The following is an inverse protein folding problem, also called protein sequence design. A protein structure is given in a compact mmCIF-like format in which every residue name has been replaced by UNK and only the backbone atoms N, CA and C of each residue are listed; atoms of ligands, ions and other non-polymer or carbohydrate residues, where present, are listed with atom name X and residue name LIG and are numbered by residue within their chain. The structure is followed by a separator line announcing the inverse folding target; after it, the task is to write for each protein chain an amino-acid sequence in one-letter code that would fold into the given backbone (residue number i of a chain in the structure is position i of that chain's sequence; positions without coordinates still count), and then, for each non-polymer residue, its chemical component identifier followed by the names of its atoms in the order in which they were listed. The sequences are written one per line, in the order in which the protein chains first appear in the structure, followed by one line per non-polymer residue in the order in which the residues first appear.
data_IF_850224652450
#
_entry.id   IF_850224652450
#
_cell.length_a   1.000
_cell.length_b   1.000
_cell.length_c   1.000
_cell.angle_alpha   90.00
_cell.angle_beta   90.00
_cell.angle_gamma   90.00
#
_symmetry.space_group_name_H-M   'P 1'
#
loop_
_entity.id
_entity.type
_entity.pdbx_description
1 polymer ?
#
# COMPACT_ATOMS: atom_id res chain seq x y z
N UNK A 1 -16.07 -17.92 -14.05
CA UNK A 1 -17.32 -16.63 -14.11
C UNK A 1 -17.60 -15.59 -12.80
N UNK A 2 -16.28 -14.74 -12.63
CA UNK A 2 -15.42 -13.70 -12.00
C UNK A 2 -17.19 -13.01 -11.88
N UNK A 3 -17.98 -13.29 -10.92
CA UNK A 3 -18.92 -11.98 -10.10
C UNK A 3 -18.04 -10.74 -10.00
N UNK A 4 -18.04 -9.73 -11.07
CA UNK A 4 -18.00 -8.41 -10.28
C UNK A 4 -18.33 -7.99 -9.52
N UNK A 5 -17.63 -8.05 -7.79
CA UNK A 5 -18.14 -7.99 -6.41
C UNK A 5 -18.46 -6.39 -5.77
N UNK A 6 -17.79 -5.61 -6.93
CA UNK A 6 -18.12 -4.33 -6.60
C UNK A 6 -17.51 -3.53 -7.28
N UNK A 7 -18.25 -2.46 -8.44
CA UNK A 7 -17.97 -1.42 -8.93
C UNK A 7 -17.70 0.28 -8.32
N UNK A 8 -16.53 0.61 -9.02
CA UNK A 8 -15.53 1.36 -8.53
C UNK A 8 -16.44 2.82 -9.56
N UNK A 9 -17.63 2.43 -10.21
CA UNK A 9 -18.45 3.64 -11.30
C UNK A 9 -18.96 4.90 -10.65
N UNK A 10 -18.67 5.84 -10.39
CA UNK A 10 -19.16 7.04 -10.11
C UNK A 10 -19.17 6.85 -8.51
N UNK A 11 -18.13 6.03 -7.99
CA UNK A 11 -18.12 6.18 -6.84
C UNK A 11 -16.97 7.13 -6.24
N UNK A 12 -17.26 7.65 -4.86
CA UNK A 12 -16.00 8.91 -4.52
C UNK A 12 -14.75 8.14 -3.91
N UNK A 13 -13.17 8.36 -4.41
CA UNK A 13 -12.68 7.51 -3.44
C UNK A 13 -11.17 8.60 -3.26
N UNK A 14 -10.88 8.25 -1.86
CA UNK A 14 -9.91 9.13 -1.17
C UNK A 14 -9.02 8.26 -1.24
N UNK A 15 -7.77 8.79 -1.38
CA UNK A 15 -6.14 7.91 -1.50
C UNK A 15 -5.67 9.09 -0.01
N UNK A 16 -6.08 7.80 1.00
CA UNK A 16 -4.32 8.73 2.00
C UNK A 16 -3.48 8.42 1.89
N UNK A 17 -2.26 9.93 1.90
CA UNK A 17 -1.56 10.55 1.86
C UNK A 17 -0.99 9.87 0.34
N UNK A 18 -2.50 10.53 -0.58
CA UNK A 18 -1.99 11.22 -2.36
C UNK A 18 -0.90 11.51 -2.52
N UNK A 19 -0.13 12.26 -1.98
CA UNK A 19 0.56 13.01 -2.27
C UNK A 19 2.25 12.45 -2.39
N UNK A 20 2.29 11.00 -1.49
CA UNK A 20 3.36 9.91 -1.56
C UNK A 20 3.55 8.93 -3.17
N UNK A 21 4.79 8.42 -2.63
CA UNK A 21 5.39 7.94 -4.24
C UNK A 21 4.18 6.87 -4.56
N UNK A 22 3.37 5.96 -3.03
CA UNK A 22 2.41 4.66 -3.15
C UNK A 22 1.26 5.54 -3.37
N UNK A 23 0.94 6.44 -3.06
CA UNK A 23 -0.64 7.27 -2.73
C UNK A 23 -0.67 8.00 -4.43
N UNK A 24 0.57 8.70 -5.17
CA UNK A 24 0.68 8.90 -6.36
C UNK A 24 0.26 7.61 -7.77
N UNK A 25 0.97 6.65 -7.39
CA UNK A 25 0.41 5.40 -8.06
C UNK A 25 -0.59 4.90 -8.06
N UNK A 26 -1.39 4.72 -6.77
CA UNK A 26 -2.90 4.38 -6.55
C UNK A 26 -3.73 5.52 -7.10
N UNK A 27 -3.32 6.95 -7.01
CA UNK A 27 -3.98 7.67 -7.80
C UNK A 27 -4.39 7.54 -9.10
N UNK A 28 -3.08 7.49 -9.77
CA UNK A 28 -3.05 6.73 -11.32
C UNK A 28 -3.75 5.77 -11.81
N UNK A 29 -3.53 5.01 -10.82
CA UNK A 29 -4.53 3.39 -11.61
C UNK A 29 -5.88 3.73 -11.54
N UNK A 30 -6.47 4.13 -9.98
CA UNK A 30 -7.49 4.69 -10.17
C UNK A 30 -8.81 5.35 -10.98
N UNK A 31 -7.42 6.48 -11.68
CA UNK A 31 -7.73 7.55 -12.65
C UNK A 31 -8.64 6.44 -13.47
N UNK A 32 -8.26 4.93 -13.95
CA UNK A 32 -8.33 4.04 -14.95
C UNK A 32 -10.21 3.87 -14.54
N UNK A 33 -10.57 3.54 -13.42
CA UNK A 33 -11.58 3.00 -12.88
C UNK A 33 -13.19 3.61 -12.36
N UNK A 34 -13.27 5.04 -13.23
CA UNK A 34 -14.56 5.30 -13.90
C UNK A 34 -15.05 6.13 -12.33
N UNK A 35 -13.91 6.04 -11.05
CA UNK A 35 -14.23 6.70 -10.10
C UNK A 35 -13.80 8.01 -9.54
N UNK A 36 -14.92 8.62 -8.73
CA UNK A 36 -14.43 10.17 -8.51
C UNK A 36 -13.46 10.48 -7.29
N UNK A 37 -12.13 10.28 -7.48
CA UNK A 37 -11.15 10.69 -7.16
C UNK A 37 -11.15 12.22 -6.04
N UNK A 38 -11.47 12.24 -4.39
CA UNK A 38 -10.97 13.24 -3.96
C UNK A 38 -9.65 13.53 -3.30
N UNK A 39 -9.10 14.92 -3.82
CA UNK A 39 -8.51 15.34 -3.65
C UNK A 39 -8.56 16.13 -2.33
N UNK A 40 -8.68 15.66 -1.57
CA UNK A 40 -8.56 16.84 0.14
C UNK A 40 -7.66 16.50 1.13
N UNK A 41 -7.11 17.12 1.82
CA UNK A 41 -6.06 17.22 2.76
C UNK A 41 -6.63 16.25 3.83
N UNK A 42 -5.56 15.85 4.50
CA UNK A 42 -6.45 15.46 6.24
C UNK A 42 -6.66 15.69 7.10
N UNK A 43 -6.86 17.62 6.40
CA UNK A 43 -7.22 18.70 7.85
C UNK A 43 -8.88 18.63 7.44
N UNK A 44 -9.59 18.22 6.66
CA UNK A 44 -10.69 17.87 6.75
C UNK A 44 -11.79 16.57 6.39
N UNK A 45 -11.15 15.64 6.79
CA UNK A 45 -11.83 14.34 6.89
C UNK A 45 -10.72 13.67 7.78
N UNK A 46 -11.13 12.65 9.01
CA UNK A 46 -10.32 11.78 9.60
C UNK A 46 -11.10 10.33 9.99
N UNK A 47 -10.16 9.66 9.08
CA UNK A 47 -11.00 8.81 8.63
C UNK A 47 -10.52 7.95 9.90
N UNK A 48 -10.16 8.01 10.84
CA UNK A 48 -10.20 6.88 12.63
C UNK A 48 -11.00 7.09 13.06
N UNK A 49 -12.63 8.12 12.99
CA UNK A 49 -13.29 8.58 12.90
C UNK A 49 -14.62 8.08 12.69
N UNK A 50 -14.78 6.62 12.43
CA UNK A 50 -16.23 5.74 12.41
C UNK A 50 -17.12 5.99 13.22
N UNK A 51 -18.31 7.34 12.43
CA UNK A 51 -19.56 6.74 12.98
C UNK A 51 -20.08 6.06 12.80
N UNK A 52 -21.61 5.79 12.76
CA UNK A 52 -22.67 4.99 12.18
C UNK A 52 -23.34 5.67 11.31
N UNK A 53 -22.80 6.18 9.92
CA UNK A 53 -23.93 6.68 9.04
C UNK A 53 -22.96 6.48 7.21
N UNK A 54 -24.27 6.41 7.04
CA UNK A 54 -24.03 6.04 5.59
C UNK A 54 -23.05 6.70 4.78
N UNK A 55 -23.39 8.06 5.03
CA UNK A 55 -22.53 9.26 4.44
C UNK A 55 -21.10 9.05 4.23
N UNK A 56 -20.17 8.25 5.82
CA UNK A 56 -18.70 7.89 5.93
C UNK A 56 -18.09 7.37 5.10
N UNK A 57 -16.95 7.68 5.26
CA UNK A 57 -15.73 7.03 4.20
C UNK A 57 -15.57 5.68 4.88
N UNK A 58 -15.73 4.64 4.13
CA UNK A 58 -15.35 3.35 4.72
C UNK A 58 -13.46 3.18 3.81
N UNK A 59 -13.03 2.98 5.18
CA UNK A 59 -11.76 2.37 4.96
C UNK A 59 -11.38 0.88 4.55
N UNK A 60 -10.41 1.09 3.67
CA UNK A 60 -10.11 -0.41 2.92
C UNK A 60 -8.63 -0.36 2.98
N UNK A 61 -8.13 -1.82 3.51
CA UNK A 61 -6.93 -2.32 3.83
C UNK A 61 -7.12 -3.66 4.82
N UNK A 62 -5.78 -4.00 4.98
CA UNK A 62 -5.56 -5.29 5.75
C UNK A 62 -6.19 -5.79 7.32
N UNK A 63 -6.39 -4.51 8.02
CA UNK A 63 -6.39 -4.46 8.99
C UNK A 63 -6.02 -4.71 10.18
N UNK A 64 -4.21 -4.95 9.30
CA UNK A 64 -3.21 -5.07 9.83
C UNK A 64 -2.22 -4.73 9.75
N UNK A 65 -0.85 -4.03 10.95
CA UNK A 65 0.16 -3.19 10.40
C UNK A 65 1.02 -4.21 9.91
N UNK A 66 2.52 -3.44 9.90
CA UNK A 66 3.72 -4.32 9.65
C UNK A 66 4.86 -3.30 10.19
N UNK A 67 5.39 -3.95 11.17
CA UNK A 67 6.88 -2.81 11.40
C UNK A 67 7.48 -2.47 9.95
N UNK A 68 8.41 -1.48 10.17
CA UNK A 68 9.09 -1.03 8.77
C UNK A 68 10.49 -2.04 8.55
N UNK A 69 11.04 -2.75 9.47
CA UNK A 69 12.15 -3.61 9.62
C UNK A 69 11.58 -4.84 9.23
N UNK A 70 10.54 -5.59 9.58
CA UNK A 70 9.32 -6.66 8.84
C UNK A 70 9.29 -6.36 7.59
N UNK A 71 8.71 -5.18 7.38
CA UNK A 71 8.65 -5.18 5.69
C UNK A 71 9.71 -5.01 5.30
N UNK A 72 10.86 -4.23 5.28
CA UNK A 72 12.44 -4.33 4.64
C UNK A 72 12.55 -5.84 4.66
N UNK A 73 12.96 -6.19 5.28
CA UNK A 73 13.34 -8.12 5.38
C UNK A 73 12.40 -8.69 4.42
N UNK A 74 11.24 -8.55 4.52
CA UNK A 74 9.77 -9.16 3.43
C UNK A 74 10.38 -8.69 2.18
N UNK A 75 10.38 -7.54 1.81
CA UNK A 75 11.49 -6.59 0.26
C UNK A 75 12.74 -7.37 0.21
N UNK A 76 13.45 -7.80 0.98
CA UNK A 76 14.91 -8.39 0.68
C UNK A 76 14.60 -9.64 0.87
N UNK A 77 14.02 -10.75 1.35
CA UNK A 77 13.76 -11.38 0.84
C UNK A 77 12.90 -12.13 -0.60
N UNK A 78 12.40 -11.31 -0.64
CA UNK A 78 12.04 -11.10 -2.34
C UNK A 78 12.69 -11.00 -3.48
N UNK A 79 13.23 -9.67 -3.39
CA UNK A 79 14.21 -9.89 -4.09
C UNK A 79 15.84 -10.63 -4.28
N UNK A 80 15.97 -11.58 -3.03
CA UNK A 80 16.89 -12.39 -3.18
C UNK A 80 17.78 -11.50 -2.88
N UNK A 81 17.73 -10.17 -2.25
CA UNK A 81 18.95 -9.51 -1.32
C UNK A 81 19.85 -10.04 -0.41
N UNK A 82 20.79 -10.52 -0.13
CA UNK A 82 21.94 -11.06 0.14
C UNK A 82 22.92 -10.46 1.31
N UNK A 83 22.83 -8.71 1.14
CA UNK A 83 23.58 -7.90 1.87
C UNK A 83 22.68 -7.03 3.54
N UNK A 84 23.29 -6.22 4.23
CA UNK A 84 22.87 -6.18 5.59
C UNK A 84 21.84 -5.24 5.10
N UNK A 85 20.62 -5.01 6.44
CA UNK A 85 20.04 -4.05 6.45
C UNK A 85 20.20 -2.93 7.59
N UNK A 86 20.68 -1.62 7.43
CA UNK A 86 20.94 -1.02 8.64
C UNK A 86 19.65 0.16 8.44
N UNK A 87 19.42 0.14 9.94
CA UNK A 87 18.54 1.43 9.85
C UNK A 87 19.11 2.44 10.80
N UNK A 88 18.97 3.66 10.02
CA UNK A 88 19.49 5.01 10.70
C UNK A 88 18.79 5.75 11.61
N UNK A 89 19.21 5.67 12.68
CA UNK A 89 18.27 6.31 13.80
C UNK A 89 18.07 8.04 14.04
N UNK A 90 19.43 8.55 13.10
CA UNK A 90 19.72 9.86 12.92
C UNK A 90 18.47 10.76 11.96
N UNK A 91 17.28 9.51 11.35
CA UNK A 91 16.19 10.43 10.96
C UNK A 91 15.10 10.10 11.27
N UNK A 92 13.91 11.47 11.32
CA UNK A 92 13.08 11.61 11.95
C UNK A 92 12.21 10.20 11.80
N UNK A 93 11.59 10.02 12.56
CA UNK A 93 10.41 8.84 12.36
C UNK A 93 9.23 9.22 11.98
N UNK A 94 8.60 8.57 10.82
CA UNK A 94 7.09 9.01 10.66
C UNK A 94 6.17 8.40 11.78
N UNK A 95 4.30 8.65 11.48
CA UNK A 95 3.81 8.88 12.26
C UNK A 95 3.66 7.07 12.43
N UNK A 96 3.72 6.41 13.94
CA UNK A 96 4.21 5.51 14.44
C UNK A 96 3.24 4.49 14.48
N UNK A 97 1.81 5.00 13.89
CA UNK A 97 1.01 3.55 13.61
C UNK A 97 0.40 3.73 12.14
N UNK A 98 -0.23 3.68 11.25
CA UNK A 98 -1.06 4.12 9.77
C UNK A 98 -2.69 3.45 10.02
N UNK A 99 -2.20 2.27 11.01
CA UNK A 99 -3.55 1.06 11.30
C UNK A 99 -4.68 2.18 11.14
N UNK A 100 -5.68 1.75 9.79
CA UNK A 100 -7.42 2.29 9.88
C UNK A 100 -8.22 1.07 10.33
N UNK A 101 -9.28 1.44 11.00
CA UNK A 101 -10.03 0.41 11.28
C UNK A 101 -11.41 -0.26 9.98
N UNK A 102 -10.93 -0.68 10.10
CA UNK A 102 -11.46 -2.07 8.78
C UNK A 102 -12.98 -2.91 8.64
N UNK A 103 -13.74 -2.35 9.90
CA UNK A 103 -14.63 -3.12 10.45
C UNK A 103 -16.00 -3.38 9.44
N UNK A 104 -16.17 -1.70 9.31
CA UNK A 104 -17.17 -1.58 8.37
C UNK A 104 -16.84 -2.19 7.24
N UNK A 105 -15.94 -2.43 6.35
CA UNK A 105 -15.59 -3.59 4.74
C UNK A 105 -15.58 -4.68 5.55
N UNK A 106 -15.23 -5.32 6.66
CA UNK A 106 -15.22 -6.72 6.81
C UNK A 106 -16.79 -7.19 7.08
N UNK A 107 -18.02 -6.19 7.55
CA UNK A 107 -19.15 -6.30 7.83
C UNK A 107 -19.83 -6.23 5.86
N UNK A 108 -19.34 -5.61 5.25
CA UNK A 108 -19.71 -5.75 3.86
C UNK A 108 -19.22 -6.90 3.38
N UNK A 109 -18.38 -8.09 4.19
CA UNK A 109 -18.03 -9.46 3.76
C UNK A 109 -17.44 -9.12 2.70
N UNK A 110 -16.22 -7.87 2.79
CA UNK A 110 -14.79 -7.67 1.90
C UNK A 110 -13.47 -8.21 2.84
N UNK A 111 -12.68 -8.76 2.42
CA UNK A 111 -11.63 -8.79 2.95
C UNK A 111 -10.19 -8.96 2.00
N UNK A 112 -9.10 -8.54 2.74
CA UNK A 112 -8.32 -8.19 1.39
C UNK A 112 -7.71 -9.86 1.39
N UNK A 113 -7.55 -10.41 0.04
CA UNK A 113 -7.05 -11.65 -0.52
C UNK A 113 -5.55 -12.06 -0.30
N UNK A 114 -4.57 -11.26 -0.75
CA UNK A 114 -3.68 -11.14 -1.14
C UNK A 114 -3.05 -10.52 0.14
N UNK A 115 -1.72 -11.40 1.24
CA UNK A 115 -1.25 -10.77 1.96
C UNK A 115 -0.07 -10.22 1.28
N UNK A 116 0.60 -9.86 2.16
CA UNK A 116 1.86 -8.65 1.94
C UNK A 116 2.79 -9.70 0.66
N UNK A 117 3.39 -10.64 1.34
CA UNK A 117 4.48 -11.72 0.50
C UNK A 117 4.15 -11.82 -0.49
N UNK A 118 2.71 -12.31 -0.72
CA UNK A 118 2.00 -13.12 -1.80
C UNK A 118 2.13 -11.76 -2.97
N UNK A 119 1.77 -10.57 -2.45
CA UNK A 119 1.80 -8.99 -2.75
C UNK A 119 3.12 -8.30 -3.77
N UNK A 120 4.16 -8.48 -3.05
CA UNK A 120 5.76 -8.61 -3.02
C UNK A 120 5.74 -9.05 -4.40
N UNK A 121 6.00 -10.76 -4.27
CA UNK A 121 6.25 -11.91 -5.09
C UNK A 121 5.83 -11.60 -6.15
N UNK A 122 4.24 -11.46 -6.73
CA UNK A 122 3.78 -11.12 -7.96
C UNK A 122 4.30 -9.75 -8.52
N UNK A 123 3.81 -8.47 -7.58
CA UNK A 123 5.02 -7.44 -8.16
C UNK A 123 6.08 -7.24 -8.44
N UNK A 124 6.90 -8.26 -8.03
CA UNK A 124 8.44 -8.27 -8.00
C UNK A 124 8.72 -9.08 -9.51
N UNK A 125 7.97 -10.28 -9.61
CA UNK A 125 7.87 -11.15 -10.98
C UNK A 125 7.24 -10.24 -11.82
N UNK A 126 6.18 -9.66 -11.57
CA UNK A 126 5.39 -8.19 -12.88
C UNK A 126 6.40 -7.32 -13.12
N UNK A 127 7.91 -6.89 -12.33
CA UNK A 127 8.65 -6.07 -12.56
C UNK A 127 9.55 -6.45 -13.60
N UNK A 128 10.03 -7.53 -13.08
CA UNK A 128 11.24 -8.31 -13.57
C UNK A 128 10.57 -8.59 -15.61
N UNK A 129 9.41 -9.09 -15.07
CA UNK A 129 8.59 -9.41 -16.56
C UNK A 129 8.67 -7.65 -17.60
N UNK A 130 8.53 -6.67 -17.14
CA UNK A 130 8.27 -5.52 -18.03
C UNK A 130 9.79 -5.07 -18.55
N UNK A 131 10.74 -5.40 -17.33
CA UNK A 131 12.20 -5.00 -17.66
C UNK A 131 12.60 -5.80 -18.42
N UNK A 132 12.46 -6.92 -18.69
CA UNK A 132 12.65 -8.39 -19.20
C UNK A 132 13.20 -7.56 -21.33
N UNK A 133 12.58 -6.26 -21.99
CA UNK A 133 12.79 -5.56 -22.98
C UNK A 133 14.29 -5.18 -23.08
N UNK A 134 15.09 -4.80 -21.57
CA UNK A 134 16.61 -4.27 -21.52
C UNK A 134 17.38 -4.33 -20.24
N UNK A 135 17.94 -5.56 -20.51
CA UNK A 135 18.80 -6.05 -19.62
C UNK A 135 19.15 -6.56 -18.18
N UNK A 136 19.04 -8.01 -18.00
CA UNK A 136 19.15 -8.68 -16.82
C UNK A 136 20.62 -8.07 -16.19
N UNK A 137 19.91 -7.15 -15.17
CA UNK A 137 20.54 -6.64 -13.70
C UNK A 137 20.80 -7.75 -12.58
N UNK A 138 22.23 -8.24 -12.37
CA UNK A 138 22.07 -9.23 -11.35
C UNK A 138 21.42 -8.47 -9.94
N UNK A 139 21.03 -9.22 -8.97
CA UNK A 139 20.76 -8.73 -7.54
C UNK A 139 21.70 -7.65 -7.24
N UNK A 140 20.60 -6.63 -6.70
CA UNK A 140 21.71 -5.64 -6.44
C UNK A 140 23.04 -5.76 -4.79
N UNK A 141 23.80 -5.59 -5.15
CA UNK A 141 25.04 -6.13 -4.49
C UNK A 141 25.12 -4.81 -3.87
N UNK A 142 24.94 -4.25 -2.26
CA UNK A 142 25.14 -3.52 -1.88
C UNK A 142 24.65 -2.35 -1.49
N UNK A 143 23.32 -2.06 -1.72
CA UNK A 143 22.80 -0.84 -1.60
C UNK A 143 22.33 -0.61 0.02
N UNK A 144 23.06 0.36 1.01
CA UNK A 144 22.84 0.94 2.30
C UNK A 144 21.01 1.43 1.88
N UNK A 145 20.04 0.71 2.22
CA UNK A 145 18.48 1.40 2.11
C UNK A 145 18.38 1.87 3.60
N UNK A 146 18.66 2.98 3.37
CA UNK A 146 18.80 3.83 4.80
C UNK A 146 17.01 4.21 5.10
N UNK A 147 16.09 3.77 6.44
CA UNK A 147 14.77 3.49 6.52
C UNK A 147 14.77 3.17 7.68
N UNK A 148 13.88 4.08 8.64
CA UNK A 148 14.06 3.85 9.93
C UNK A 148 13.11 3.07 10.64
N UNK A 149 13.50 2.60 11.45
CA UNK A 149 12.95 1.24 12.58
C UNK A 149 11.78 1.70 13.33
N UNK A 150 10.57 1.34 12.86
CA UNK A 150 9.46 1.24 13.57
C UNK A 150 8.31 0.76 12.45
#
# INVERSE_FOLDING_TARGET
MGREIFSLDGKRVWVAGHRGMVGQALTQCLRQEGCHLVSTGTQRVDLRRQQDSDDLPINVGTGEDITIADFAEAVAQTVGFKGRICFDSSKPDGAPRKLVDVGRMAALGWRARTGLRQGLKRFYEAHLAAEGGSGARSAPVGVEIATTAE
#
